data_IF_564658663737
#
_entry.id   IF_564658663737
#
_cell.length_a   1.000
_cell.length_b   1.000
_cell.length_c   1.000
_cell.angle_alpha   90.00
_cell.angle_beta   90.00
_cell.angle_gamma   90.00
#
_symmetry.space_group_name_H-M   'P 1'
#
loop_
_entity.id
_entity.type
_entity.pdbx_description
1 polymer ?
#
# COMPACT_ATOMS: atom_id res chain seq x y z
N UNK A 1 20.34 5.20 20.49
CA UNK A 1 20.23 4.66 19.44
C UNK A 1 19.04 4.99 19.11
N UNK A 2 18.80 6.25 18.50
CA UNK A 2 17.63 7.09 17.82
C UNK A 2 17.26 6.07 16.89
N UNK A 3 16.26 5.15 16.34
CA UNK A 3 15.35 4.73 15.50
C UNK A 3 15.29 5.98 14.66
N UNK A 4 15.65 5.73 13.24
CA UNK A 4 15.09 6.69 11.99
C UNK A 4 13.64 7.02 12.03
N UNK A 5 13.46 8.20 12.49
CA UNK A 5 11.80 8.43 12.32
C UNK A 5 11.35 7.88 11.05
N UNK A 6 10.61 6.98 11.59
CA UNK A 6 9.68 6.07 10.13
C UNK A 6 8.78 7.31 9.42
N UNK A 7 8.52 7.70 8.16
CA UNK A 7 7.45 8.44 7.63
C UNK A 7 6.24 8.13 8.34
N UNK A 8 5.50 8.49 9.56
CA UNK A 8 3.89 8.14 9.99
C UNK A 8 3.21 8.94 9.01
N UNK A 9 1.66 8.19 8.46
CA UNK A 9 1.12 8.89 7.87
C UNK A 9 -0.50 8.22 8.97
N UNK A 10 -1.19 9.46 8.88
CA UNK A 10 -2.54 9.43 9.48
C UNK A 10 -3.25 8.09 9.17
N UNK A 11 -4.13 7.51 9.63
CA UNK A 11 -4.89 6.28 9.46
C UNK A 11 -6.40 6.96 9.69
N UNK A 12 -6.87 6.90 7.75
CA UNK A 12 -8.33 7.53 7.90
C UNK A 12 -9.20 6.62 8.08
N UNK A 13 -9.12 5.58 8.39
CA UNK A 13 -9.88 4.60 8.91
C UNK A 13 -10.05 4.50 10.10
N UNK A 14 -9.39 4.74 11.18
CA UNK A 14 -9.17 4.91 12.41
C UNK A 14 -8.97 3.94 13.26
N UNK A 15 -8.83 2.61 12.30
CA UNK A 15 -8.30 1.25 12.81
C UNK A 15 -6.70 0.99 13.74
N UNK A 16 -5.95 2.51 12.86
CA UNK A 16 -4.86 2.62 13.71
C UNK A 16 -4.16 3.31 14.13
N UNK A 17 -3.49 3.88 15.07
CA UNK A 17 -2.98 5.17 15.34
C UNK A 17 -2.69 6.04 14.05
N UNK A 18 -1.86 5.38 13.75
CA UNK A 18 -1.09 5.87 12.44
C UNK A 18 -0.69 4.41 11.71
N UNK A 19 -0.26 4.84 10.35
CA UNK A 19 0.29 3.84 9.00
C UNK A 19 1.81 4.24 9.08
N UNK A 20 2.67 3.22 9.12
CA UNK A 20 4.45 3.42 8.45
C UNK A 20 4.05 2.37 7.21
N UNK A 21 4.42 2.84 5.61
CA UNK A 21 4.79 2.28 4.95
C UNK A 21 5.89 1.89 4.35
N UNK A 22 6.21 0.66 3.88
CA UNK A 22 7.53 0.33 3.86
C UNK A 22 8.20 1.65 2.39
N UNK A 23 8.14 2.68 2.25
CA UNK A 23 8.62 3.37 0.96
C UNK A 23 7.58 4.49 1.00
N UNK A 24 8.30 5.64 1.33
CA UNK A 24 7.26 6.95 1.64
C UNK A 24 8.20 8.13 0.73
N UNK A 25 7.80 8.67 -0.02
CA UNK A 25 8.93 9.69 -0.75
C UNK A 25 7.84 10.98 -1.71
N UNK A 26 8.40 11.66 -2.20
CA UNK A 26 7.99 12.78 -2.74
C UNK A 26 7.06 12.48 -4.27
N UNK A 27 7.31 11.37 -4.36
CA UNK A 27 6.03 10.80 -5.71
C UNK A 27 5.46 9.32 -5.51
N UNK A 28 5.88 8.39 -4.18
CA UNK A 28 5.77 7.41 -3.95
C UNK A 28 5.29 6.50 -2.97
N UNK A 29 3.84 6.13 -2.75
CA UNK A 29 3.94 5.78 -1.41
C UNK A 29 3.90 4.26 -1.52
N UNK A 30 4.86 3.38 -1.00
CA UNK A 30 4.43 1.74 -1.45
C UNK A 30 4.99 0.76 -0.29
N UNK A 31 4.13 -0.30 -0.60
CA UNK A 31 3.96 -1.51 0.54
C UNK A 31 4.38 -2.80 -0.25
N UNK A 32 4.64 -3.51 0.74
CA UNK A 32 4.97 -5.45 0.62
C UNK A 32 4.26 -6.20 1.27
N UNK A 33 3.68 -6.77 0.17
CA UNK A 33 2.85 -7.84 0.42
C UNK A 33 3.55 -9.45 0.06
N UNK A 34 3.52 -10.26 0.89
CA UNK A 34 4.51 -11.51 0.22
C UNK A 34 3.12 -13.07 1.12
N UNK A 35 2.16 -12.76 0.27
CA UNK A 35 0.77 -13.41 0.52
C UNK A 35 0.38 -14.15 -0.83
N UNK A 36 -0.60 -15.53 -0.87
CA UNK A 36 -0.79 -15.75 -1.79
C UNK A 36 -2.37 -15.42 -2.35
N UNK A 37 -2.94 -14.82 -1.26
CA UNK A 37 -4.15 -13.99 -1.26
C UNK A 37 -4.15 -13.17 -0.81
N UNK A 38 -4.61 -11.92 -1.12
CA UNK A 38 -4.28 -10.29 -0.40
C UNK A 38 -5.98 -9.92 -0.80
N UNK A 39 -6.27 -8.97 0.57
CA UNK A 39 -7.69 -8.47 0.62
C UNK A 39 -7.21 -6.71 0.76
N UNK A 40 -8.67 -6.42 0.65
CA UNK A 40 -8.43 -4.73 0.71
C UNK A 40 -8.68 -4.43 1.71
N UNK A 41 -8.02 -4.38 2.68
CA UNK A 41 -7.55 -3.82 4.00
C UNK A 41 -7.94 -2.49 4.38
N UNK A 42 -8.11 -2.31 5.43
CA UNK A 42 -8.19 -1.04 6.17
C UNK A 42 -7.02 -0.09 6.11
N UNK A 43 -5.52 -1.08 5.87
CA UNK A 43 -4.11 -0.39 5.98
C UNK A 43 -4.24 -0.15 3.98
N UNK A 44 -4.51 -0.93 3.23
CA UNK A 44 -4.55 -0.68 2.32
C UNK A 44 -5.15 0.61 1.56
N UNK A 45 -6.20 0.61 2.42
CA UNK A 45 -7.29 1.89 2.40
C UNK A 45 -7.09 3.38 2.59
N UNK A 46 -6.32 2.92 3.61
CA UNK A 46 -5.47 3.71 4.09
C UNK A 46 -4.61 4.72 3.62
N UNK A 47 -3.61 3.65 2.89
CA UNK A 47 -2.51 4.20 2.02
C UNK A 47 -3.28 4.58 0.70
N UNK A 48 -4.62 4.56 -0.12
CA UNK A 48 -4.82 4.23 -1.06
C UNK A 48 -5.15 5.77 -0.97
N UNK A 49 -5.93 6.26 0.22
CA UNK A 49 -6.39 7.98 0.29
C UNK A 49 -5.73 8.81 0.69
N UNK A 50 -4.41 8.49 1.29
CA UNK A 50 -3.21 8.76 1.57
C UNK A 50 -2.52 9.56 0.33
N UNK A 51 -2.29 8.49 -0.43
CA UNK A 51 -1.54 8.59 -1.96
C UNK A 51 -2.82 9.57 -2.43
N UNK A 52 -3.51 9.59 -2.78
CA UNK A 52 -4.75 10.00 -3.65
C UNK A 52 -4.75 11.80 -3.28
N UNK A 53 -4.44 11.91 -2.06
CA UNK A 53 -4.37 13.20 -1.29
C UNK A 53 -3.39 14.18 -1.57
N UNK A 54 -1.98 13.42 -1.46
CA UNK A 54 -0.98 14.24 -2.06
C UNK A 54 -0.87 13.86 -3.45
N UNK A 55 -1.31 13.56 -4.40
CA UNK A 55 -0.92 13.35 -5.55
C UNK A 55 0.72 12.19 -5.48
N UNK A 56 0.76 11.32 -4.81
CA UNK A 56 1.39 10.27 -4.70
C UNK A 56 0.98 8.70 -5.72
N UNK A 57 1.75 8.12 -6.32
CA UNK A 57 1.35 7.01 -6.93
C UNK A 57 1.58 5.80 -5.85
N UNK A 58 0.89 4.51 -5.27
CA UNK A 58 0.70 3.86 -4.24
C UNK A 58 0.95 2.58 -5.40
N UNK A 59 2.37 2.38 -4.85
CA UNK A 59 2.64 0.73 -5.57
C UNK A 59 2.73 -0.12 -4.15
N UNK A 60 2.02 -1.02 -4.79
CA UNK A 60 2.04 -2.37 -4.40
C UNK A 60 2.65 -3.76 -4.52
N UNK A 61 3.65 -4.00 -4.14
CA UNK A 61 4.47 -4.92 -4.43
C UNK A 61 4.15 -6.47 -3.76
N UNK A 62 4.07 -7.39 -5.08
CA UNK A 62 3.55 -8.60 -4.03
C UNK A 62 4.47 -9.66 -5.26
N UNK A 63 3.84 -10.79 -4.96
CA UNK A 63 4.32 -11.97 -5.27
C UNK A 63 3.53 -12.15 -6.93
N UNK A 64 4.20 -12.26 -7.91
CA UNK A 64 3.70 -12.69 -9.40
C UNK A 64 2.28 -13.66 -8.88
N UNK A 65 2.10 -14.59 -8.19
CA UNK A 65 1.28 -15.19 -7.87
C UNK A 65 0.54 -15.05 -6.52
N UNK A 66 0.64 -14.19 -6.28
CA UNK A 66 -0.81 -13.51 -5.54
C UNK A 66 -2.23 -13.31 -6.36
N UNK A 67 -3.18 -14.04 -5.59
CA UNK A 67 -4.59 -13.51 -6.00
C UNK A 67 -5.20 -12.11 -5.09
N UNK A 68 -5.93 -11.75 -5.86
CA UNK A 68 -6.46 -10.11 -5.43
C UNK A 68 -7.89 -10.78 -4.90
N UNK A 69 -8.42 -10.72 -4.11
CA UNK A 69 -9.97 -10.25 -3.42
C UNK A 69 -10.67 -9.00 -4.09
N UNK A 70 -12.09 -9.26 -5.18
CA UNK A 70 -12.57 -8.03 -5.87
C UNK A 70 -12.67 -7.48 -6.03
N UNK A 71 -12.39 -6.22 -4.43
CA UNK A 71 -12.52 -5.06 -4.26
C UNK A 71 -11.13 -4.34 -4.43
N UNK A 72 -10.09 -5.33 -4.04
CA UNK A 72 -8.99 -4.72 -4.33
C UNK A 72 -8.19 -4.94 -5.99
N UNK A 73 -9.10 -6.31 -5.84
CA UNK A 73 -8.30 -6.10 -8.42
C UNK A 73 -9.13 -5.01 -8.89
N UNK A 74 -10.21 -4.72 -8.34
CA UNK A 74 -11.30 -3.22 -8.78
C UNK A 74 -9.98 -1.89 -8.95
N UNK A 75 -9.69 -2.27 -7.84
CA UNK A 75 -8.05 -0.58 -7.20
C UNK A 75 -6.99 -1.12 -8.60
N UNK A 76 -6.77 -2.08 -8.32
CA UNK A 76 -5.54 -2.58 -9.49
C UNK A 76 -5.70 -1.62 -11.10
N UNK A 77 -7.44 -2.84 -11.72
CA UNK A 77 -7.93 -2.77 -12.80
C UNK A 77 -8.24 -0.73 -12.95
N UNK A 78 -8.54 -0.39 -11.85
CA UNK A 78 -8.62 0.72 -12.57
C UNK A 78 -7.45 2.16 -12.11
N UNK A 79 -6.52 1.50 -12.30
CA UNK A 79 -5.14 2.66 -11.85
C UNK A 79 -4.67 3.04 -10.54
N UNK A 80 -5.48 3.08 -9.90
CA UNK A 80 -5.82 3.55 -8.22
C UNK A 80 -4.59 2.77 -7.56
N UNK A 81 -4.37 1.98 -7.90
CA UNK A 81 -3.41 1.15 -7.13
C UNK A 81 -2.18 0.19 -8.44
N UNK A 82 -0.83 0.68 -8.24
CA UNK A 82 -0.14 0.25 -9.28
C UNK A 82 0.14 -0.86 -8.55
N UNK A 83 0.14 -2.21 -9.35
CA UNK A 83 0.38 -3.10 -8.86
C UNK A 83 2.15 -4.00 -8.99
N UNK A 84 3.00 -4.04 -8.44
CA UNK A 84 4.39 -4.32 -9.13
C UNK A 84 4.55 -5.81 -8.73
N UNK A 85 4.70 -6.75 -9.86
CA UNK A 85 4.95 -8.24 -9.56
C UNK A 85 6.43 -8.17 -9.57
N UNK A 86 7.21 -8.10 -8.01
CA UNK A 86 8.63 -8.85 -8.37
C UNK A 86 9.69 -8.70 -7.01
N UNK A 87 8.29 -9.31 -6.16
CA UNK A 87 9.09 -10.14 -5.45
C UNK A 87 9.88 -11.59 -5.79
N UNK A 88 11.28 -11.64 -6.19
CA UNK A 88 11.36 -12.58 -6.36
C UNK A 88 11.02 -13.83 -6.13
N UNK A 89 11.13 -15.29 -6.80
CA UNK A 89 10.93 -16.59 -6.40
C UNK A 89 10.95 -16.82 -5.25
#
# INVERSE_FOLDING_TARGET
MLRPAMDRIPSASGRAAYRIPDELNSSVLGEVKNVGRLSYTSQLRDFTAYAQAHSLTFNLYVRGSTTFSKPLQNMIDSGVITRVPNLGP
#
